data_IF_599290995058
#
_entry.id   IF_599290995058
#
_cell.length_a   1.000
_cell.length_b   1.000
_cell.length_c   1.000
_cell.angle_alpha   90.00
_cell.angle_beta   90.00
_cell.angle_gamma   90.00
#
_symmetry.space_group_name_H-M   'P 1'
#
loop_
_entity.id
_entity.type
_entity.pdbx_description
1 polymer ?
#
# COMPACT_ATOMS: atom_id res chain seq x y z
N UNK A 1 17.99 26.04 16.70
CA UNK A 1 16.80 24.75 16.69
C UNK A 1 17.32 23.75 16.30
N UNK A 2 17.90 22.16 17.13
CA UNK A 2 18.79 21.79 16.55
C UNK A 2 17.45 20.49 15.79
N UNK A 3 17.95 20.29 15.14
CA UNK A 3 17.35 19.12 13.61
C UNK A 3 17.34 17.94 14.69
N UNK A 4 16.07 17.61 14.47
CA UNK A 4 15.39 16.34 15.39
C UNK A 4 16.34 14.92 15.20
N UNK A 5 16.90 14.70 16.27
CA UNK A 5 17.52 12.78 16.14
C UNK A 5 15.96 11.82 15.93
N UNK A 6 15.29 12.23 15.38
CA UNK A 6 13.75 11.54 15.04
C UNK A 6 14.83 10.01 14.12
N UNK A 7 13.92 8.84 14.76
CA UNK A 7 14.47 7.57 14.35
C UNK A 7 13.85 7.05 12.59
N UNK A 8 14.02 7.29 11.37
CA UNK A 8 13.05 7.18 10.72
C UNK A 8 12.54 5.11 11.07
N UNK A 9 11.32 5.30 10.42
CA UNK A 9 11.01 3.80 10.74
C UNK A 9 10.58 3.27 9.30
N UNK A 10 10.13 4.23 8.31
CA UNK A 10 10.87 3.87 6.45
C UNK A 10 12.08 3.74 6.19
N UNK A 11 11.87 2.92 4.45
CA UNK A 11 12.86 3.02 4.32
C UNK A 11 13.04 4.79 2.99
N UNK A 12 14.66 4.94 3.17
CA UNK A 12 14.91 6.04 2.55
C UNK A 12 14.33 6.53 1.25
N UNK A 13 13.99 5.82 0.57
CA UNK A 13 13.01 5.35 -0.66
C UNK A 13 11.62 6.60 -0.34
N UNK A 14 10.96 5.51 0.95
CA UNK A 14 9.61 6.55 1.07
C UNK A 14 9.80 7.45 1.98
N UNK A 15 11.18 7.50 2.66
CA UNK A 15 11.04 8.76 3.13
C UNK A 15 10.86 10.27 2.28
N UNK A 16 11.73 9.62 0.91
CA UNK A 16 11.72 11.06 0.03
C UNK A 16 10.12 10.64 -0.56
N UNK A 17 9.26 10.09 -0.23
CA UNK A 17 7.93 10.02 -0.69
C UNK A 17 6.84 11.46 -0.42
N UNK A 18 6.55 12.41 -1.62
CA UNK A 18 6.31 13.82 -1.54
C UNK A 18 4.96 14.39 -1.33
N UNK A 19 3.95 12.64 -1.75
CA UNK A 19 2.46 13.11 -1.49
C UNK A 19 2.10 13.20 -0.08
N UNK A 20 1.44 14.09 0.60
CA UNK A 20 0.86 13.85 1.37
C UNK A 20 -0.53 12.48 2.32
N UNK A 21 0.03 12.15 3.58
CA UNK A 21 -0.96 11.05 3.73
C UNK A 21 -2.22 11.97 3.93
N UNK A 22 -2.76 13.20 4.21
CA UNK A 22 -3.77 13.91 4.21
C UNK A 22 -4.63 13.74 2.79
N UNK A 23 -4.28 13.32 1.85
CA UNK A 23 -5.01 13.12 0.47
C UNK A 23 -4.89 11.71 0.35
N UNK A 24 -4.60 10.58 1.40
CA UNK A 24 -4.24 9.12 1.39
C UNK A 24 -2.72 8.50 0.39
N UNK A 25 -1.91 9.43 0.38
CA UNK A 25 -0.69 9.27 -0.43
C UNK A 25 -0.68 9.36 -1.82
N UNK A 26 -1.72 9.84 -2.42
CA UNK A 26 -2.53 9.36 -4.02
C UNK A 26 -1.49 10.54 -4.83
N UNK A 27 -0.28 9.84 -5.95
CA UNK A 27 0.34 10.24 -6.56
C UNK A 27 -0.29 11.13 -7.29
N UNK A 28 -0.33 12.14 -7.96
CA UNK A 28 -0.92 13.06 -8.50
C UNK A 28 0.17 13.84 -10.25
N UNK A 29 1.17 13.63 -9.57
CA UNK A 29 2.43 13.56 -11.11
C UNK A 29 1.28 12.68 -12.26
N UNK A 30 1.44 13.44 -13.61
CA UNK A 30 0.95 13.19 -14.69
C UNK A 30 2.48 12.82 -15.71
N UNK A 31 3.61 12.85 -15.09
CA UNK A 31 5.19 13.09 -15.58
C UNK A 31 5.17 11.02 -16.07
N UNK A 32 5.55 11.10 -16.99
CA UNK A 32 5.82 9.55 -17.19
C UNK A 32 7.31 8.97 -17.50
N UNK A 33 8.31 10.20 -17.04
CA UNK A 33 9.39 9.80 -17.81
C UNK A 33 10.44 9.04 -17.05
N UNK A 34 11.47 8.78 -17.44
CA UNK A 34 12.33 7.40 -16.78
C UNK A 34 12.94 7.52 -15.48
N UNK A 35 12.83 8.76 -14.29
CA UNK A 35 12.92 9.12 -13.29
C UNK A 35 11.89 8.70 -12.55
N UNK A 36 10.79 9.31 -12.84
CA UNK A 36 9.63 8.66 -12.07
C UNK A 36 9.84 7.40 -12.14
N UNK A 37 9.59 7.10 -13.51
CA UNK A 37 8.85 5.16 -13.77
C UNK A 37 10.51 4.82 -12.74
N UNK A 38 11.19 5.05 -12.94
CA UNK A 38 12.87 4.31 -11.88
C UNK A 38 12.13 4.42 -10.46
N UNK A 39 11.76 5.61 -9.65
CA UNK A 39 11.34 6.04 -8.75
C UNK A 39 10.05 4.99 -8.17
N UNK A 40 9.20 5.08 -9.47
CA UNK A 40 7.90 4.35 -8.55
C UNK A 40 8.32 2.85 -8.59
N UNK A 41 9.20 2.49 -9.50
CA UNK A 41 9.80 0.99 -9.04
C UNK A 41 10.63 1.12 -7.86
N UNK A 42 10.87 1.68 -7.49
CA UNK A 42 12.18 1.30 -6.76
C UNK A 42 11.39 1.64 -4.88
N UNK A 43 9.95 2.76 -5.41
CA UNK A 43 8.83 2.56 -3.88
C UNK A 43 8.30 1.48 -4.02
N UNK A 44 8.25 0.64 -5.13
CA UNK A 44 7.68 -0.57 -5.07
C UNK A 44 8.39 -1.92 -4.42
N UNK A 45 9.66 -1.88 -4.88
CA UNK A 45 10.47 -3.01 -4.47
C UNK A 45 10.66 -2.54 -3.02
N UNK A 46 10.74 -1.65 -2.30
CA UNK A 46 11.00 -1.01 -0.55
C UNK A 46 9.93 -1.15 0.33
N UNK A 47 8.52 -1.77 -0.74
CA UNK A 47 7.38 -1.43 0.41
C UNK A 47 6.80 -3.31 0.27
N UNK A 48 7.51 -3.82 -0.57
CA UNK A 48 7.53 -5.06 -1.07
C UNK A 48 7.77 -6.06 0.61
N UNK A 49 7.25 -6.96 1.47
CA UNK A 49 7.89 -7.34 2.55
C UNK A 49 8.39 -8.88 2.10
N UNK A 50 9.71 -9.15 3.16
CA UNK A 50 10.59 -10.19 2.77
C UNK A 50 9.67 -11.47 2.85
N UNK A 51 8.90 -11.66 3.60
CA UNK A 51 8.19 -13.18 3.50
C UNK A 51 6.66 -13.20 3.49
N UNK A 52 5.98 -13.79 2.90
CA UNK A 52 4.12 -13.57 2.87
C UNK A 52 3.51 -13.02 4.68
N UNK A 53 2.70 -12.06 4.23
CA UNK A 53 2.25 -11.71 5.26
C UNK A 53 1.33 -12.47 6.08
N UNK A 54 0.96 -12.91 7.26
CA UNK A 54 -0.54 -13.34 7.86
C UNK A 54 -2.04 -13.29 7.77
N UNK A 55 -1.32 -11.90 7.05
CA UNK A 55 -3.41 -11.42 6.49
C UNK A 55 -2.98 -10.03 5.44
N UNK A 56 -4.06 -10.19 4.75
CA UNK A 56 -4.04 -8.79 3.98
C UNK A 56 -3.71 -7.68 4.57
N UNK A 57 -2.70 -6.73 3.94
CA UNK A 57 -2.93 -5.53 4.46
C UNK A 57 -2.71 -4.77 3.07
N UNK A 58 -3.28 -3.27 3.22
CA UNK A 58 -4.11 -3.01 4.69
C UNK A 58 -5.19 -3.79 4.47
N UNK A 59 -6.04 -3.81 5.98
CA UNK A 59 -7.33 -4.01 5.68
C UNK A 59 -8.31 -3.71 5.24
N UNK A 60 -8.88 -4.65 4.30
CA UNK A 60 -10.39 -4.05 3.69
C UNK A 60 -11.27 -2.94 4.23
N UNK A 61 -10.95 -1.43 3.30
CA UNK A 61 -12.13 -0.80 3.79
C UNK A 61 -13.44 -1.13 3.49
N UNK A 62 -14.14 -1.54 5.31
CA UNK A 62 -15.67 -2.16 4.85
C UNK A 62 -16.21 -0.77 4.52
N UNK A 63 -16.99 -0.83 3.50
CA UNK A 63 -17.28 0.04 2.66
C UNK A 63 -18.94 -0.22 3.94
N UNK A 64 -19.24 0.53 4.68
CA UNK A 64 -20.09 1.22 4.96
C UNK A 64 -21.76 2.12 4.71
N UNK A 65 -22.24 0.74 3.61
CA UNK A 65 -23.52 1.21 3.40
C UNK A 65 -24.41 2.44 4.15
N UNK A 66 -24.87 3.18 4.00
CA UNK A 66 -25.46 4.66 5.12
C UNK A 66 -26.68 3.99 5.64
N UNK A 67 -26.34 2.66 6.48
CA UNK A 67 -27.54 2.37 6.86
C UNK A 67 -27.12 2.19 8.18
N UNK A 68 -27.84 2.47 9.28
CA UNK A 68 -27.03 3.16 10.43
C UNK A 68 -27.10 2.12 11.16
N UNK A 69 -26.25 2.71 12.47
CA UNK A 69 -25.72 1.64 13.38
C UNK A 69 -24.29 1.20 13.58
N UNK A 70 -23.62 0.61 12.29
CA UNK A 70 -22.74 0.22 12.52
C UNK A 70 -21.42 1.17 12.66
N UNK A 71 -20.61 1.07 13.93
CA UNK A 71 -19.49 1.50 14.25
C UNK A 71 -18.35 1.92 13.15
N UNK A 72 -17.72 2.90 12.81
CA UNK A 72 -16.50 2.15 12.26
C UNK A 72 -15.43 1.63 12.74
N UNK A 73 -14.66 0.62 12.03
CA UNK A 73 -13.55 0.59 12.64
C UNK A 73 -12.74 0.96 13.65
N UNK A 74 -12.50 0.45 14.60
CA UNK A 74 -11.37 0.98 15.45
C UNK A 74 -10.34 1.55 14.86
N UNK A 75 -9.63 0.73 13.76
CA UNK A 75 -8.45 1.33 13.01
C UNK A 75 -8.59 2.77 12.48
N UNK A 76 -9.86 3.18 12.04
CA UNK A 76 -10.14 4.28 11.26
C UNK A 76 -9.82 5.39 12.36
N UNK A 77 -9.99 5.11 13.36
CA UNK A 77 -9.27 6.51 14.78
C UNK A 77 -8.41 6.93 14.77
N UNK A 78 -7.43 5.34 14.65
CA UNK A 78 -5.94 5.48 14.75
C UNK A 78 -5.51 6.22 13.69
N UNK A 79 -5.69 5.81 12.62
CA UNK A 79 -5.62 6.18 11.16
C UNK A 79 -5.79 7.60 11.62
N UNK A 80 -6.65 8.48 11.94
CA UNK A 80 -6.56 9.77 11.92
C UNK A 80 -6.05 10.54 13.04
N UNK A 81 -5.67 9.95 14.00
CA UNK A 81 -4.67 10.00 14.77
C UNK A 81 -2.88 10.13 14.16
N UNK A 82 -2.77 9.47 13.46
CA UNK A 82 -1.38 8.92 12.62
C UNK A 82 -1.35 9.98 11.64
N UNK A 83 -2.57 10.22 10.80
CA UNK A 83 -2.09 11.24 9.78
C UNK A 83 -2.00 12.57 10.25
N UNK A 84 -3.00 12.66 11.54
CA UNK A 84 -2.25 14.24 12.13
C UNK A 84 -0.69 14.82 12.56
N UNK A 85 -0.45 13.70 12.87
CA UNK A 85 1.21 13.56 13.68
C UNK A 85 2.18 13.46 12.87
N UNK A 86 1.72 12.64 11.31
CA UNK A 86 2.66 11.85 10.40
C UNK A 86 2.08 12.27 8.86
N UNK A 87 2.24 13.74 8.58
CA UNK A 87 1.49 14.06 7.51
C UNK A 87 1.96 13.71 6.21
N UNK A 88 3.13 13.45 5.82
CA UNK A 88 3.85 12.74 4.79
C UNK A 88 5.03 11.60 6.02
N UNK A 89 5.20 10.59 4.42
CA UNK A 89 6.00 9.61 5.00
C UNK A 89 7.42 9.70 5.79
N UNK A 90 7.88 10.85 5.51
CA UNK A 90 9.10 11.42 6.03
C UNK A 90 9.01 11.61 7.77
N UNK A 91 7.52 11.95 8.13
CA UNK A 91 7.66 11.97 9.26
C UNK A 91 7.21 10.70 9.93
N UNK A 92 7.33 9.23 9.57
CA UNK A 92 7.55 7.77 9.86
C UNK A 92 8.46 7.87 10.76
N UNK A 93 8.41 7.99 11.97
CA UNK A 93 9.47 7.90 13.22
C UNK A 93 9.33 7.42 14.00
N UNK A 94 9.77 6.81 14.91
CA UNK A 94 10.09 5.57 16.24
C UNK A 94 9.14 6.72 17.44
N UNK A 95 10.00 8.28 17.25
CA UNK A 95 9.23 8.97 18.28
C UNK A 95 7.41 9.86 18.44
N UNK A 96 7.23 10.06 16.58
CA UNK A 96 5.88 10.13 16.54
C UNK A 96 4.70 9.18 16.92
N UNK A 97 5.55 7.76 16.13
CA UNK A 97 4.73 6.38 16.21
C UNK A 97 4.01 6.29 17.87
N UNK A 98 5.43 6.34 18.55
CA UNK A 98 5.04 6.51 20.16
C UNK A 98 4.39 7.28 20.63
N UNK A 99 4.40 8.45 20.14
CA UNK A 99 3.53 9.64 20.11
C UNK A 99 1.87 9.27 20.16
N UNK A 100 1.91 8.53 19.02
CA UNK A 100 0.33 8.21 18.58
C UNK A 100 -0.15 7.13 19.07
N UNK A 101 1.23 5.99 19.64
CA UNK A 101 0.24 5.11 20.68
C UNK A 101 0.21 5.72 21.77
N UNK A 102 0.30 6.35 22.65
CA UNK A 102 0.06 6.84 23.92
C UNK A 102 -1.42 8.05 23.77
N UNK A 103 -1.20 8.61 22.54
CA UNK A 103 -2.77 9.02 22.14
C UNK A 103 -3.66 7.85 22.18
N UNK A 104 -3.52 7.26 21.45
CA UNK A 104 -4.60 5.68 20.89
C UNK A 104 -4.71 5.17 22.40
N UNK A 105 -3.69 5.03 23.34
CA UNK A 105 -4.15 4.43 24.86
C UNK A 105 -4.90 5.07 25.67
N UNK A 106 -4.72 6.61 25.78
CA UNK A 106 -5.50 7.55 26.58
C UNK A 106 -6.68 7.35 25.75
N UNK A 107 -7.50 7.57 24.76
CA UNK A 107 -8.54 7.23 24.22
C UNK A 107 -9.40 5.73 24.26
N UNK A 108 -8.45 4.71 24.83
CA UNK A 108 -8.74 3.40 25.16
C UNK A 108 -8.66 2.43 23.70
N UNK A 109 -8.02 2.86 22.72
CA UNK A 109 -7.87 2.18 21.15
C UNK A 109 -6.76 1.08 21.65
N UNK A 110 -6.75 -0.59 21.52
CA UNK A 110 -5.65 -1.13 21.31
C UNK A 110 -4.38 -0.60 20.66
N UNK A 111 -3.46 -1.04 21.41
CA UNK A 111 -2.12 -0.50 21.09
C UNK A 111 -0.91 -1.81 21.41
N UNK A 112 -1.69 -3.11 20.83
CA UNK A 112 -0.57 -4.04 20.80
C UNK A 112 -0.16 -4.21 19.46
N UNK A 113 0.93 -4.33 19.43
CA UNK A 113 2.35 -4.47 18.13
C UNK A 113 2.02 -2.91 17.45
N UNK A 114 2.22 -1.77 18.17
CA UNK A 114 1.45 -0.40 17.52
C UNK A 114 2.19 0.24 16.29
N UNK A 115 3.65 -0.01 16.58
CA UNK A 115 4.97 0.32 15.80
C UNK A 115 5.04 -0.55 14.54
N UNK A 116 4.58 -1.65 14.64
CA UNK A 116 5.24 -2.73 13.48
C UNK A 116 3.73 -2.63 12.52
N UNK A 117 2.31 -2.93 13.00
CA UNK A 117 1.49 -2.51 12.36
C UNK A 117 1.31 -1.61 11.70
N UNK A 118 1.09 -0.51 12.31
CA UNK A 118 1.12 0.60 11.15
C UNK A 118 2.35 0.90 10.37
N UNK A 119 3.33 0.97 11.01
CA UNK A 119 4.70 1.23 10.36
C UNK A 119 4.12 0.11 8.56
N UNK A 120 3.82 -1.06 8.98
CA UNK A 120 3.06 -1.98 7.86
C UNK A 120 2.08 -1.49 7.18
N UNK A 121 1.07 -1.05 7.60
CA UNK A 121 0.14 -0.21 7.22
C UNK A 121 -0.16 1.35 5.99
N UNK A 122 1.13 2.06 6.86
CA UNK A 122 1.50 2.88 6.06
C UNK A 122 2.28 3.16 4.92
N UNK A 123 3.33 2.41 4.74
CA UNK A 123 3.68 0.89 3.69
C UNK A 123 2.83 0.81 2.98
N UNK A 124 2.00 -0.49 2.80
CA UNK A 124 0.81 -0.56 2.40
C UNK A 124 0.22 0.30 1.63
N UNK A 125 -0.57 1.39 2.09
CA UNK A 125 -0.93 2.61 1.55
C UNK A 125 -0.31 3.28 0.53
N UNK A 126 1.09 3.59 0.75
CA UNK A 126 2.09 3.86 -0.13
C UNK A 126 2.14 3.04 -1.21
N UNK A 127 2.11 1.90 -1.60
CA UNK A 127 2.16 0.98 -2.35
C UNK A 127 1.07 0.65 -3.05
N UNK A 128 -0.29 1.07 -2.65
CA UNK A 128 -1.46 0.78 -3.69
C UNK A 128 -1.40 2.01 -3.98
N UNK A 129 -1.15 3.14 -3.52
CA UNK A 129 -0.92 4.42 -5.00
C UNK A 129 0.02 4.39 -5.49
N UNK A 130 0.72 4.25 -5.56
CA UNK A 130 2.04 3.04 -6.30
C UNK A 130 1.66 2.81 -7.58
N UNK A 131 1.08 1.42 -7.06
CA UNK A 131 0.47 0.38 -8.26
C UNK A 131 -0.95 0.95 -9.06
N UNK A 132 -1.56 1.90 -8.43
CA UNK A 132 -2.67 2.52 -8.81
C UNK A 132 -2.38 3.16 -9.85
N UNK A 133 -1.28 4.25 -9.65
CA UNK A 133 -0.92 5.21 -10.56
C UNK A 133 -0.17 4.30 -11.36
N UNK A 134 0.86 3.58 -11.61
CA UNK A 134 1.42 2.57 -12.77
C UNK A 134 0.31 2.24 -13.45
N UNK A 135 -0.65 1.08 -12.76
CA UNK A 135 -1.76 0.02 -13.38
C UNK A 135 -2.41 0.91 -14.48
N UNK A 136 -3.12 2.46 -13.74
CA UNK A 136 -4.24 3.04 -14.02
C UNK A 136 -3.94 4.05 -15.03
N UNK A 137 -2.72 4.95 -14.53
CA UNK A 137 -2.09 6.52 -14.75
C UNK A 137 -1.03 6.57 -15.92
N UNK A 138 -0.48 5.79 -16.04
CA UNK A 138 0.94 5.17 -16.92
C UNK A 138 0.24 4.76 -18.50
N UNK A 139 0.39 5.64 -19.35
CA UNK A 139 0.02 4.69 -21.02
C UNK A 139 0.87 4.23 -21.32
N UNK A 140 2.15 4.29 -21.24
CA UNK A 140 3.29 3.63 -21.97
C UNK A 140 3.36 2.16 -20.93
N UNK A 141 2.54 1.18 -21.41
CA UNK A 141 2.97 -0.37 -20.73
C UNK A 141 4.55 -0.79 -20.97
N UNK A 142 4.98 -0.72 -21.91
CA UNK A 142 5.95 -1.11 -22.48
C UNK A 142 7.07 -0.33 -21.28
N UNK A 143 7.17 0.72 -20.97
CA UNK A 143 8.00 1.39 -20.21
C UNK A 143 7.78 0.48 -18.69
N UNK A 144 6.75 -0.16 -18.30
CA UNK A 144 6.16 -0.83 -16.80
C UNK A 144 6.60 -2.42 -16.73
N UNK A 145 6.69 -3.10 -18.16
CA UNK A 145 7.05 -4.38 -18.74
C UNK A 145 8.39 -4.44 -18.39
N UNK A 146 8.73 -5.92 -17.70
CA UNK A 146 8.53 -6.45 -17.19
C UNK A 146 8.10 -6.51 -15.66
N UNK A 147 8.42 -5.72 -15.23
CA UNK A 147 8.78 -5.04 -13.93
C UNK A 147 7.51 -5.42 -13.11
N UNK A 148 6.65 -4.30 -13.40
CA UNK A 148 5.40 -3.88 -12.69
C UNK A 148 4.67 -5.35 -12.31
N UNK A 149 4.56 -5.84 -13.55
CA UNK A 149 3.95 -7.06 -13.74
C UNK A 149 4.57 -8.59 -12.58
N UNK A 150 5.86 -8.76 -12.40
CA UNK A 150 6.58 -8.82 -11.74
C UNK A 150 6.82 -8.58 -10.00
N UNK A 151 6.51 -7.69 -10.35
CA UNK A 151 6.15 -6.86 -8.87
C UNK A 151 4.67 -7.07 -8.29
N UNK A 152 3.39 -6.78 -9.27
CA UNK A 152 2.28 -6.81 -8.74
C UNK A 152 2.01 -8.49 -8.46
N UNK A 153 2.65 -9.40 -9.14
CA UNK A 153 2.32 -10.73 -8.48
C UNK A 153 2.95 -11.16 -7.22
N UNK A 154 4.45 -10.43 -6.92
CA UNK A 154 4.64 -10.45 -5.74
C UNK A 154 3.86 -9.66 -4.77
N UNK A 155 3.33 -9.11 -5.20
CA UNK A 155 2.37 -8.03 -4.26
C UNK A 155 1.28 -9.08 -3.53
N UNK A 156 0.83 -9.84 -4.53
CA UNK A 156 -0.32 -10.44 -3.95
C UNK A 156 0.22 -11.72 -3.82
N UNK A 157 1.38 -12.64 -4.31
CA UNK A 157 1.62 -13.10 -3.27
C UNK A 157 2.16 -12.90 -1.91
N UNK A 158 2.71 -11.82 -1.07
CA UNK A 158 3.10 -11.61 -0.23
C UNK A 158 1.73 -11.20 0.38
N UNK A 159 0.54 -10.66 0.12
CA UNK A 159 -0.55 -10.23 1.15
C UNK A 159 -0.28 -8.95 1.20
N UNK A 160 0.23 -8.10 0.51
CA UNK A 160 0.50 -6.48 0.23
C UNK A 160 -0.02 -5.69 -0.35
N UNK A 161 -0.78 -4.84 -0.22
CA UNK A 161 -1.62 -4.17 -1.61
C UNK A 161 -1.76 -4.90 -2.29
N UNK A 162 -2.87 -6.28 -2.10
CA UNK A 162 -3.05 -7.18 -3.32
C UNK A 162 -4.02 -6.33 -4.32
N UNK A 163 -5.07 -5.97 -3.27
CA UNK A 163 -6.27 -5.82 -4.36
C UNK A 163 -5.53 -4.59 -5.76
N UNK A 164 -5.18 -3.87 -5.02
CA UNK A 164 -4.02 -2.91 -6.07
C UNK A 164 -3.51 -3.31 -7.19
N UNK A 165 -2.69 -4.64 -6.08
CA UNK A 165 -1.52 -5.17 -7.73
C UNK A 165 -2.82 -6.08 -8.45
N UNK A 166 -3.82 -6.74 -8.15
CA UNK A 166 -4.32 -7.58 -9.00
C UNK A 166 -5.13 -6.01 -10.33
N UNK A 167 -5.77 -5.59 -9.45
CA UNK A 167 -6.17 -4.29 -10.32
C UNK A 167 -4.99 -3.76 -11.29
N UNK A 168 -3.87 -3.47 -10.87
CA UNK A 168 -2.80 -3.16 -11.89
C UNK A 168 -2.53 -4.26 -12.92
N UNK A 169 -3.19 -5.28 -12.28
CA UNK A 169 -2.46 -6.46 -13.57
C UNK A 169 -3.60 -6.61 -14.69
N UNK A 170 -4.91 -6.06 -14.13
CA UNK A 170 -6.13 -5.61 -14.84
C UNK A 170 -6.18 -4.66 -15.90
N UNK A 171 -5.62 -3.58 -15.48
CA UNK A 171 -5.65 -2.53 -15.82
C UNK A 171 -4.29 -2.67 -17.27
N UNK A 172 -3.66 -3.24 -17.37
CA UNK A 172 -2.71 -3.63 -18.26
C UNK A 172 -2.74 -5.14 -18.97
N UNK A 173 -4.34 -5.59 -19.19
CA UNK A 173 -4.02 -6.59 -19.84
C UNK A 173 -4.19 -7.37 -21.03
N UNK A 174 -3.96 -6.11 -21.50
CA UNK A 174 -3.47 -6.08 -23.10
C UNK A 174 -2.33 -6.33 -23.37
N UNK A 175 -0.94 -6.40 -22.12
CA UNK A 175 -0.13 -6.98 -22.38
C UNK A 175 0.14 -8.58 -21.43
N UNK A 176 0.77 -9.04 -22.69
CA UNK A 176 1.17 -11.19 -22.57
C UNK A 176 1.34 -10.99 -21.26
N UNK A 177 2.24 -10.08 -20.37
CA UNK A 177 2.98 -10.94 -19.44
C UNK A 177 1.73 -10.70 -18.43
N UNK A 178 0.84 -9.51 -18.16
CA UNK A 178 -0.26 -9.20 -17.42
C UNK A 178 -1.11 -10.41 -17.25
N UNK A 179 -1.44 -11.05 -18.37
CA UNK A 179 -2.11 -12.01 -18.63
C UNK A 179 -1.69 -13.24 -17.70
N UNK A 180 -0.44 -13.50 -17.93
CA UNK A 180 0.54 -14.52 -17.58
C UNK A 180 0.83 -14.86 -16.25
N UNK A 181 0.41 -13.47 -15.44
CA UNK A 181 1.28 -13.01 -14.09
C UNK A 181 -0.43 -13.72 -13.11
N UNK A 182 -1.83 -12.88 -14.10
CA UNK A 182 -3.12 -13.38 -13.48
C UNK A 182 -3.31 -14.93 -13.22
N UNK A 183 -2.61 -15.78 -14.46
CA UNK A 183 -2.76 -16.92 -14.77
C UNK A 183 -1.92 -17.33 -13.43
N UNK A 184 -1.19 -17.46 -13.33
CA UNK A 184 -0.45 -17.72 -11.86
C UNK A 184 -0.72 -17.81 -10.88
N UNK A 185 -1.30 -16.53 -10.59
CA UNK A 185 -2.11 -15.85 -9.18
C UNK A 185 -3.33 -16.87 -9.50
N UNK A 186 -4.26 -17.47 -10.15
CA UNK A 186 -5.71 -18.15 -10.21
C UNK A 186 -4.66 -19.76 -10.18
N UNK A 187 -3.54 -19.51 -10.23
CA UNK A 187 -3.09 -21.72 -9.77
C UNK A 187 -2.28 -21.26 -8.57
N UNK A 188 -2.40 -20.32 -7.79
CA UNK A 188 -1.42 -20.11 -6.75
C UNK A 188 -2.23 -20.45 -5.39
N UNK A 189 -2.15 -21.87 -4.58
CA UNK A 189 -2.97 -22.24 -3.34
C UNK A 189 -2.91 -20.78 -2.25
N UNK A 190 -1.77 -20.27 -2.18
CA UNK A 190 -1.43 -19.29 -1.05
C UNK A 190 -2.48 -18.17 -1.40
N UNK A 191 -3.44 -18.21 -2.22
CA UNK A 191 -4.36 -16.65 -1.56
C UNK A 191 -5.14 -17.03 -0.73
N UNK A 192 -5.31 -15.95 -0.15
CA UNK A 192 -7.18 -15.19 0.31
C UNK A 192 -8.39 -15.96 -0.34
N UNK A 193 -9.08 -15.84 0.22
CA UNK A 193 -10.39 -16.03 -1.09
C UNK A 193 -10.85 -15.16 -1.60
N UNK A 194 -11.15 -14.27 -0.74
CA UNK A 194 -11.18 -12.82 -1.80
C UNK A 194 -10.24 -11.83 -2.84
N UNK A 195 -9.12 -12.57 -2.60
CA UNK A 195 -8.18 -12.18 -3.67
C UNK A 195 -8.42 -13.12 -4.87
N UNK A 196 -8.68 -14.46 -4.83
CA UNK A 196 -8.77 -15.28 -5.35
C UNK A 196 -9.79 -15.28 -6.40
N UNK A 197 -11.02 -15.21 -5.56
CA UNK A 197 -12.10 -14.43 -6.81
C UNK A 197 -11.73 -13.43 -7.25
N UNK A 198 -11.33 -11.79 -6.55
CA UNK A 198 -10.65 -11.30 -7.78
C UNK A 198 -10.03 -11.50 -8.92
N UNK A 199 -8.93 -12.21 -8.89
CA UNK A 199 -8.12 -12.75 -10.07
C UNK A 199 -8.52 -13.67 -10.89
N UNK A 200 -9.55 -14.65 -10.47
CA UNK A 200 -10.60 -15.25 -11.15
C UNK A 200 -11.53 -14.41 -11.97
N UNK A 201 -11.93 -13.34 -11.21
CA UNK A 201 -13.17 -12.07 -12.05
C UNK A 201 -12.30 -11.86 -12.91
N UNK A 202 -10.74 -11.23 -13.21
CA UNK A 202 -10.26 -10.63 -14.33
C UNK A 202 -9.52 -11.48 -15.11
N UNK A 203 -9.76 -12.66 -14.85
CA UNK A 203 -9.49 -13.65 -16.46
C UNK A 203 -10.90 -14.08 -17.13
N UNK A 204 -11.98 -13.74 -16.35
CA UNK A 204 -12.96 -14.23 -17.51
C UNK A 204 -13.54 -13.12 -18.50
#
# INVERSE_FOLDING_TARGET
MTATDETPLLPGVLQAYPYPWGNGFIWTTEKEDEETLAYARAVLEACLPPEPLDGPEPPQETVLHDSGDDAYPEWTEIRAVLRERMPYARHVTAERMAGAEAECARRGLATAGFQEIWTRRITAWIAEQTLYWCGLMVDDEAALTPWLMDLAELYVQRGLAAEKAVGALSCTKSVPESRAALARLAAYDGLPDEIREAVEYELR
#
